data_IF_015974467646
#
_entry.id   IF_015974467646
#
_cell.length_a   1.000
_cell.length_b   1.000
_cell.length_c   1.000
_cell.angle_alpha   90.00
_cell.angle_beta   90.00
_cell.angle_gamma   90.00
#
_symmetry.space_group_name_H-M   'P 1'
#
loop_
_entity.id
_entity.type
_entity.pdbx_description
1 polymer ?
#
# COMPACT_ATOMS: atom_id res chain seq x y z
N UNK A 1 2.93 6.20 40.21
CA UNK A 1 1.80 5.48 40.51
C UNK A 1 0.49 5.82 39.32
N UNK A 2 1.19 7.28 38.48
CA UNK A 2 0.27 7.68 37.39
C UNK A 2 0.73 7.06 36.22
N UNK A 3 2.16 7.48 35.95
CA UNK A 3 2.54 6.51 34.48
C UNK A 3 2.37 5.10 34.45
N UNK A 4 2.45 4.37 35.60
CA UNK A 4 1.76 2.77 35.49
C UNK A 4 0.83 2.60 35.43
N UNK A 5 -0.33 3.16 35.66
CA UNK A 5 -1.36 3.46 35.13
C UNK A 5 -1.65 3.84 33.58
N UNK A 6 -1.56 4.57 33.25
CA UNK A 6 -1.17 4.93 31.90
C UNK A 6 -0.60 3.77 31.00
N UNK A 7 0.30 3.21 31.37
CA UNK A 7 1.13 1.91 30.44
C UNK A 7 0.13 0.97 30.85
N UNK A 8 -0.79 0.42 31.74
CA UNK A 8 -1.65 -0.61 31.84
C UNK A 8 -3.05 0.12 31.25
N UNK A 9 -3.10 0.59 31.54
CA UNK A 9 -4.16 1.32 30.21
C UNK A 9 -4.47 1.61 28.86
N UNK A 10 -2.95 1.69 28.73
CA UNK A 10 -2.70 1.32 27.32
C UNK A 10 -2.62 0.14 26.77
N UNK A 11 -2.13 -0.57 28.05
CA UNK A 11 -1.50 -2.09 27.36
C UNK A 11 -3.45 -2.66 28.05
N UNK A 12 -4.03 -2.54 28.22
CA UNK A 12 -5.78 -2.83 28.51
C UNK A 12 -6.61 -2.92 26.83
N UNK A 13 -6.33 -1.44 26.39
CA UNK A 13 -6.94 -0.80 25.53
C UNK A 13 -6.56 -1.38 24.40
N UNK A 14 -4.91 -1.55 23.99
CA UNK A 14 -4.36 -2.47 23.31
C UNK A 14 -4.86 -3.88 23.30
N UNK A 15 -5.00 -4.97 24.48
CA UNK A 15 -5.67 -6.04 24.05
C UNK A 15 -7.17 -5.53 24.30
N UNK A 16 -7.66 -5.06 24.50
CA UNK A 16 -9.11 -5.46 24.19
C UNK A 16 -9.40 -4.67 22.41
N UNK A 17 -8.75 -4.29 22.03
CA UNK A 17 -8.63 -3.89 20.54
C UNK A 17 -7.68 -5.19 19.60
N UNK A 18 -7.22 -6.21 20.58
CA UNK A 18 -6.59 -7.18 19.38
C UNK A 18 -7.48 -8.36 19.52
N UNK A 19 -8.44 -8.29 20.50
CA UNK A 19 -9.75 -9.66 20.41
C UNK A 19 -10.71 -9.95 19.17
N UNK A 20 -10.99 -8.63 18.97
CA UNK A 20 -12.45 -8.84 17.82
C UNK A 20 -11.64 -8.72 16.42
N UNK A 21 -11.28 -9.72 15.50
CA UNK A 21 -10.97 -9.33 14.10
C UNK A 21 -11.21 -11.13 13.86
N UNK A 22 -11.88 -11.18 12.03
CA UNK A 22 -12.01 -12.26 11.15
C UNK A 22 -10.69 -12.38 11.02
N UNK A 23 -10.00 -13.70 10.17
CA UNK A 23 -9.32 -14.07 9.38
C UNK A 23 -9.48 -13.38 7.96
N UNK A 24 -10.83 -13.06 8.05
CA UNK A 24 -11.23 -12.77 6.31
C UNK A 24 -10.74 -11.18 6.30
N UNK A 25 -10.95 -10.39 7.35
CA UNK A 25 -10.83 -9.03 8.01
C UNK A 25 -9.55 -8.83 7.58
N UNK A 26 -8.73 -9.98 7.94
CA UNK A 26 -6.94 -9.33 8.16
C UNK A 26 -6.83 -9.81 6.66
N UNK A 27 -6.62 -10.83 6.02
CA UNK A 27 -6.29 -11.54 4.83
C UNK A 27 -7.15 -10.15 3.90
N UNK A 28 -8.29 -9.85 3.86
CA UNK A 28 -8.86 -8.96 3.12
C UNK A 28 -8.24 -6.88 3.34
N UNK A 29 -7.51 -6.97 4.04
CA UNK A 29 -6.36 -5.92 4.46
C UNK A 29 -5.14 -6.06 3.66
N UNK A 30 -4.70 -7.22 2.60
CA UNK A 30 -3.54 -7.17 2.42
C UNK A 30 -3.46 -7.14 0.60
N UNK A 31 -2.65 -6.27 0.24
CA UNK A 31 -2.34 -6.29 -1.13
C UNK A 31 -0.83 -7.15 -1.02
N UNK A 32 -0.60 -8.22 -0.98
CA UNK A 32 0.61 -9.07 -1.91
C UNK A 32 1.01 -8.94 -2.98
N UNK A 33 2.41 -7.96 -2.59
CA UNK A 33 3.16 -7.48 -3.44
C UNK A 33 4.37 -8.28 -4.09
N UNK A 34 4.57 -8.18 -4.89
CA UNK A 34 5.25 -9.03 -6.59
C UNK A 34 6.10 -7.71 -7.30
N UNK A 35 6.33 -6.70 -6.33
CA UNK A 35 7.27 -5.46 -7.35
C UNK A 35 8.59 -5.44 -7.29
N UNK A 36 9.73 -6.79 -6.74
CA UNK A 36 10.54 -6.94 -7.19
C UNK A 36 11.31 -6.90 -8.31
N UNK A 37 12.24 -5.73 -8.99
CA UNK A 37 12.59 -6.00 -10.42
C UNK A 37 13.08 -7.12 -10.70
N UNK A 38 14.09 -7.40 -9.91
CA UNK A 38 14.53 -9.08 -10.59
C UNK A 38 13.55 -10.43 -10.43
N UNK A 39 12.06 -10.33 -10.00
CA UNK A 39 10.80 -11.50 -9.75
C UNK A 39 10.92 -12.15 -10.97
N UNK A 40 11.15 -13.52 -11.18
CA UNK A 40 11.02 -14.26 -12.24
C UNK A 40 9.42 -14.80 -12.66
N UNK A 41 9.73 -15.18 -13.36
CA UNK A 41 8.13 -15.61 -14.03
C UNK A 41 7.54 -16.79 -12.88
N UNK A 42 8.37 -17.71 -12.34
CA UNK A 42 8.25 -19.28 -11.25
C UNK A 42 7.52 -18.46 -9.85
N UNK A 43 8.44 -16.97 -9.60
CA UNK A 43 8.04 -16.52 -8.49
C UNK A 43 6.70 -15.55 -9.00
N UNK A 44 6.38 -15.46 -9.61
CA UNK A 44 5.20 -14.71 -10.20
C UNK A 44 4.03 -15.69 -9.76
N UNK A 45 4.32 -16.81 -10.75
CA UNK A 45 3.16 -17.48 -10.50
C UNK A 45 2.82 -18.15 -9.05
N UNK A 46 4.02 -18.59 -7.95
CA UNK A 46 3.81 -18.98 -6.88
C UNK A 46 3.15 -17.94 -5.79
N UNK A 47 3.68 -16.28 -5.79
CA UNK A 47 3.12 -15.12 -5.14
C UNK A 47 1.15 -15.15 -5.40
N UNK A 48 1.03 -15.23 -6.81
CA UNK A 48 -0.05 -15.83 -7.04
C UNK A 48 -1.24 -16.41 -6.40
N UNK A 49 -0.75 -17.89 -6.51
CA UNK A 49 -1.11 -19.01 -5.56
C UNK A 49 -0.96 -18.56 -4.45
N UNK A 50 0.42 -18.37 -3.61
CA UNK A 50 0.50 -17.62 -2.10
C UNK A 50 -0.84 -16.22 -1.58
N UNK A 51 -1.36 -15.80 -2.71
CA UNK A 51 -2.06 -14.80 -2.33
C UNK A 51 -3.60 -15.19 -2.68
N UNK A 52 -4.07 -16.30 -3.27
CA UNK A 52 -5.36 -17.20 -3.69
C UNK A 52 -5.63 -17.87 -2.54
N UNK A 53 -4.46 -18.50 -1.93
CA UNK A 53 -4.43 -19.79 -0.97
C UNK A 53 -5.11 -19.33 0.96
N UNK A 54 -4.09 -17.75 0.66
CA UNK A 54 -4.67 -16.89 1.86
C UNK A 54 -5.71 -15.94 1.83
N UNK A 55 -6.62 -15.49 0.46
CA UNK A 55 -7.33 -14.88 0.05
C UNK A 55 -7.18 -13.55 0.37
N UNK A 56 -6.02 -13.08 0.23
CA UNK A 56 -5.66 -11.16 0.28
C UNK A 56 -6.67 -10.96 -0.47
N UNK A 57 -6.57 -9.34 -0.42
CA UNK A 57 -7.50 -8.45 -1.38
C UNK A 57 -6.73 -8.66 -2.69
N UNK A 58 -5.66 -8.25 -2.74
CA UNK A 58 -5.19 -7.96 -3.77
C UNK A 58 -3.50 -8.64 -4.05
N UNK A 59 -3.51 -9.44 -5.10
CA UNK A 59 -1.65 -9.48 -5.64
C UNK A 59 -1.34 -8.18 -6.40
N UNK A 60 -0.32 -7.37 -6.23
CA UNK A 60 -0.28 -6.42 -6.60
C UNK A 60 1.52 -6.43 -7.31
N UNK A 61 0.99 -6.34 -8.84
CA UNK A 61 2.44 -7.11 -9.92
C UNK A 61 2.76 -5.84 -10.39
N UNK A 62 3.94 -5.88 -10.99
CA UNK A 62 4.28 -5.20 -12.02
C UNK A 62 3.18 -5.09 -13.34
N UNK A 63 4.06 -3.90 -14.08
CA UNK A 63 2.76 -3.39 -14.86
C UNK A 63 2.80 -4.62 -16.18
N UNK A 64 4.25 -5.28 -16.68
CA UNK A 64 4.57 -6.66 -17.11
C UNK A 64 3.80 -7.91 -17.38
N UNK A 65 3.59 -7.57 -15.76
CA UNK A 65 3.09 -8.83 -15.21
C UNK A 65 1.38 -9.14 -15.03
N UNK A 66 0.81 -7.85 -15.46
CA UNK A 66 -0.82 -7.66 -15.31
C UNK A 66 -1.68 -9.12 -15.66
N UNK A 67 -1.45 -9.42 -17.18
CA UNK A 67 -1.93 -9.84 -18.20
C UNK A 67 -2.18 -11.31 -17.20
N UNK A 68 -0.98 -12.09 -16.89
CA UNK A 68 -0.60 -12.99 -16.82
C UNK A 68 -1.56 -13.39 -14.90
N UNK A 69 -1.04 -12.39 -13.93
CA UNK A 69 -1.71 -11.96 -13.28
C UNK A 69 -3.29 -12.69 -12.99
N UNK A 70 -3.67 -12.33 -13.89
CA UNK A 70 -5.71 -12.18 -13.98
C UNK A 70 -5.28 -13.38 -14.48
N UNK A 71 -4.72 -13.83 -15.50
CA UNK A 71 -5.29 -15.60 -15.92
C UNK A 71 -5.07 -16.45 -15.03
N UNK A 72 -4.41 -16.16 -13.67
CA UNK A 72 -4.12 -16.60 -12.93
C UNK A 72 -4.73 -16.92 -11.88
N UNK A 73 -5.22 -15.86 -11.57
CA UNK A 73 -6.57 -15.78 -10.72
C UNK A 73 -7.74 -15.87 -11.21
N UNK A 74 -7.72 -15.69 -12.65
CA UNK A 74 -9.42 -15.92 -13.17
C UNK A 74 -10.58 -16.48 -11.82
N UNK A 75 -10.34 -17.62 -11.37
CA UNK A 75 -11.02 -18.33 -10.10
C UNK A 75 -11.07 -17.82 -8.82
N UNK A 76 -10.29 -17.04 -8.68
CA UNK A 76 -9.93 -16.36 -7.35
C UNK A 76 -10.86 -15.20 -7.01
N UNK A 77 -10.97 -14.99 -5.65
CA UNK A 77 -11.46 -13.87 -5.06
C UNK A 77 -10.97 -12.73 -4.59
N UNK A 78 -8.93 -13.04 -4.81
CA UNK A 78 -8.41 -12.08 -5.12
C UNK A 78 -8.19 -11.60 -6.33
N UNK A 79 -7.92 -10.48 -6.70
CA UNK A 79 -8.07 -9.13 -7.50
C UNK A 79 -6.62 -8.79 -7.76
N UNK A 80 -6.58 -8.36 -9.18
CA UNK A 80 -5.25 -7.99 -9.72
C UNK A 80 -4.71 -6.06 -8.93
N UNK A 81 -3.84 -6.08 -8.82
CA UNK A 81 -3.31 -4.49 -8.72
C UNK A 81 -2.36 -4.40 -8.53
N UNK A 82 -1.75 -3.23 -9.47
CA UNK A 82 -0.68 -2.95 -10.34
C UNK A 82 -0.08 -1.31 -9.80
N UNK A 83 0.84 -0.99 -10.44
CA UNK A 83 1.79 0.39 -9.88
C UNK A 83 2.04 1.31 -11.20
N UNK A 84 1.76 2.42 -11.19
CA UNK A 84 1.43 3.43 -12.36
C UNK A 84 2.83 4.75 -12.01
N UNK A 85 3.56 4.49 -13.10
CA UNK A 85 4.66 5.48 -13.08
C UNK A 85 5.65 5.44 -11.76
N UNK A 86 5.77 3.98 -11.31
CA UNK A 86 6.35 3.37 -10.53
C UNK A 86 7.99 2.84 -10.76
N UNK A 87 8.94 3.28 -9.91
CA UNK A 87 8.45 3.95 -8.06
C UNK A 87 8.79 5.10 -8.34
N UNK A 88 9.25 6.29 -9.23
CA UNK A 88 9.78 7.52 -8.93
C UNK A 88 9.00 8.46 -9.05
N UNK A 89 7.32 8.18 -9.72
CA UNK A 89 6.00 9.30 -10.43
C UNK A 89 6.55 9.78 -11.52
N UNK A 90 8.21 10.02 -12.25
CA UNK A 90 8.84 10.79 -13.01
C UNK A 90 8.41 10.91 -14.42
N UNK A 91 7.35 10.08 -14.83
CA UNK A 91 7.14 9.78 -16.09
C UNK A 91 5.67 11.02 -16.23
N UNK A 92 5.76 11.40 -17.50
CA UNK A 92 4.79 12.66 -18.07
C UNK A 92 3.40 11.82 -17.55
N UNK A 93 2.21 12.56 -17.64
CA UNK A 93 1.22 12.07 -17.79
C UNK A 93 0.53 11.18 -18.26
N UNK A 94 0.59 11.92 -19.69
CA UNK A 94 0.56 10.80 -20.82
C UNK A 94 0.69 9.56 -20.92
N UNK A 95 2.06 8.86 -20.66
CA UNK A 95 2.44 8.05 -20.44
C UNK A 95 1.94 7.09 -18.86
N UNK A 96 1.76 7.88 -17.83
CA UNK A 96 1.15 7.34 -16.87
C UNK A 96 -0.92 6.75 -17.03
N UNK A 97 -1.23 7.91 -17.97
CA UNK A 97 -2.51 7.40 -18.41
C UNK A 97 -2.40 6.05 -19.26
N UNK A 98 -1.42 5.87 -20.31
CA UNK A 98 -1.23 4.96 -21.57
C UNK A 98 -1.05 4.00 -20.39
N UNK A 99 0.11 3.93 -19.15
CA UNK A 99 -0.11 2.64 -18.39
C UNK A 99 -1.50 2.15 -17.72
N UNK A 100 -2.17 3.30 -17.09
CA UNK A 100 -2.96 2.77 -16.55
C UNK A 100 -4.48 2.13 -17.38
N UNK A 101 -4.69 2.77 -18.59
CA UNK A 101 -5.57 2.25 -19.52
C UNK A 101 -5.29 0.83 -19.88
N UNK A 102 -4.32 0.11 -20.35
CA UNK A 102 -3.26 -0.97 -20.57
C UNK A 102 -3.55 -1.62 -19.39
N UNK A 103 -3.19 -1.44 -18.02
CA UNK A 103 -3.44 -1.92 -16.65
C UNK A 103 -4.46 -2.74 -16.87
N UNK A 104 -5.69 -1.35 -16.76
CA UNK A 104 -7.28 -1.79 -16.57
C UNK A 104 -7.84 -2.94 -17.64
N UNK A 105 -7.22 -3.03 -19.08
CA UNK A 105 -7.31 -3.49 -20.38
C UNK A 105 -7.09 -5.10 -19.98
N UNK A 106 -5.85 -5.14 -19.10
CA UNK A 106 -5.17 -6.40 -18.93
C UNK A 106 -5.97 -7.46 -17.80
N UNK A 107 -7.08 -6.36 -16.74
CA UNK A 107 -7.52 -7.27 -15.80
C UNK A 107 -6.88 -6.32 -14.66
N UNK A 108 -6.34 -5.64 -14.44
CA UNK A 108 -6.03 -4.83 -13.23
C UNK A 108 -7.42 -3.79 -12.79
N UNK A 109 -8.01 -4.44 -11.50
CA UNK A 109 -8.63 -4.34 -10.56
C UNK A 109 -8.70 -2.66 -9.66
N UNK A 110 -7.19 -2.87 -9.66
CA UNK A 110 -6.85 -2.04 -8.53
C UNK A 110 -5.44 -1.24 -9.12
N UNK A 111 -4.97 0.09 -9.14
CA UNK A 111 -3.91 1.21 -9.29
C UNK A 111 -3.24 1.82 -8.20
N UNK A 112 -2.39 1.42 -8.62
CA UNK A 112 -0.97 2.10 -7.35
C UNK A 112 -0.86 3.20 -7.97
N UNK A 113 -0.77 4.47 -8.03
CA UNK A 113 -0.35 5.78 -9.05
C UNK A 113 0.96 6.35 -8.03
N UNK A 114 2.69 6.63 -8.31
CA UNK A 114 2.93 7.44 -7.68
C UNK A 114 2.69 8.55 -8.54
N UNK A 115 2.58 9.70 -7.60
CA UNK A 115 2.25 11.12 -7.92
C UNK A 115 3.64 11.97 -8.98
N UNK A 116 3.59 12.67 -9.37
CA UNK A 116 5.08 13.82 -9.76
C UNK A 116 5.54 14.11 -8.30
N UNK A 117 6.63 13.51 -7.77
CA UNK A 117 7.35 14.15 -6.49
C UNK A 117 7.89 15.70 -6.72
N UNK A 118 8.63 15.80 -7.74
CA UNK A 118 9.53 17.01 -8.49
C UNK A 118 8.05 18.08 -8.42
N UNK A 119 6.90 18.11 -8.88
CA UNK A 119 5.85 18.81 -8.66
C UNK A 119 5.59 18.91 -7.61
N UNK A 120 4.63 18.20 -6.82
CA UNK A 120 4.62 18.23 -5.46
C UNK A 120 5.57 18.79 -4.54
N UNK A 121 6.78 18.76 -4.50
CA UNK A 121 7.89 19.85 -4.41
C UNK A 121 8.36 21.10 -4.31
N UNK A 122 7.55 21.40 -5.64
CA UNK A 122 7.65 22.69 -6.20
C UNK A 122 6.29 23.61 -5.69
N UNK A 123 5.33 23.16 -5.05
CA UNK A 123 4.08 23.00 -4.91
C UNK A 123 3.46 23.33 -5.76
N UNK A 124 3.63 22.70 -6.88
CA UNK A 124 2.85 22.63 -8.66
C UNK A 124 1.14 22.13 -8.04
N UNK A 125 1.14 22.53 -6.97
CA UNK A 125 -0.53 21.70 -6.70
C UNK A 125 -1.57 21.33 -7.37
N UNK A 126 -1.89 22.45 -8.53
CA UNK A 126 -2.93 22.40 -9.77
C UNK A 126 -2.36 20.80 -10.81
N UNK A 127 -0.77 21.26 -10.99
CA UNK A 127 -0.59 19.98 -11.82
C UNK A 127 -0.83 18.50 -11.37
N UNK A 128 -0.46 18.17 -9.60
CA UNK A 128 -0.63 17.41 -9.02
C UNK A 128 -1.90 17.05 -9.21
N UNK A 129 -2.82 17.50 -9.06
CA UNK A 129 -4.49 17.57 -8.64
C UNK A 129 -4.86 17.22 -10.41
N UNK A 130 -4.39 17.50 -11.28
CA UNK A 130 -5.00 17.38 -12.42
C UNK A 130 -4.24 16.01 -12.63
N UNK A 131 -3.21 15.13 -12.19
CA UNK A 131 -2.32 14.23 -12.59
C UNK A 131 -3.38 12.88 -11.86
N UNK A 132 -3.84 13.08 -10.65
CA UNK A 132 -4.23 12.53 -10.11
C UNK A 132 -6.36 12.29 -10.44
N UNK A 133 -6.65 13.63 -10.93
CA UNK A 133 -8.00 13.39 -11.28
C UNK A 133 -7.95 12.78 -12.81
N UNK A 134 -7.52 12.86 -13.64
CA UNK A 134 -6.71 12.33 -14.92
C UNK A 134 -7.07 10.81 -14.72
N UNK A 135 -6.05 10.35 -13.82
CA UNK A 135 -5.25 9.06 -13.78
C UNK A 135 -6.61 8.22 -12.90
N UNK A 136 -7.47 9.04 -12.03
CA UNK A 136 -8.55 8.39 -11.72
C UNK A 136 -9.52 8.01 -12.28
N UNK A 137 -9.90 9.07 -13.14
CA UNK A 137 -11.35 9.28 -14.22
C UNK A 137 -10.66 8.19 -15.16
N UNK A 138 -9.59 7.69 -15.58
CA UNK A 138 -9.18 6.54 -16.32
C UNK A 138 -9.49 5.36 -15.42
N UNK A 139 -8.90 5.42 -14.62
CA UNK A 139 -9.89 3.86 -13.80
C UNK A 139 -10.90 3.81 -13.62
N UNK A 140 -11.52 4.80 -13.13
CA UNK A 140 -12.80 4.78 -12.82
C UNK A 140 -13.72 4.01 -13.82
N UNK A 141 -13.21 4.58 -15.12
CA UNK A 141 -14.23 4.42 -16.41
C UNK A 141 -13.79 2.57 -16.38
N UNK A 142 -13.07 2.11 -15.92
CA UNK A 142 -13.01 0.63 -16.11
C UNK A 142 -13.61 -0.01 -14.94
N UNK A 143 -13.72 0.88 -14.21
CA UNK A 143 -14.64 0.22 -12.83
C UNK A 143 -13.58 -0.13 -11.93
N UNK A 144 -11.96 -0.11 -12.05
CA UNK A 144 -10.69 -0.14 -11.26
C UNK A 144 -11.20 1.08 -10.26
N UNK A 145 -10.35 0.85 -9.25
CA UNK A 145 -10.13 1.90 -7.98
C UNK A 145 -8.28 2.49 -8.06
N UNK A 146 -8.79 3.54 -7.36
CA UNK A 146 -7.14 4.26 -7.38
C UNK A 146 -6.96 4.37 -6.20
N UNK A 147 -5.29 4.15 -5.94
CA UNK A 147 -4.48 4.66 -4.50
C UNK A 147 -3.78 5.53 -5.41
N UNK A 148 -3.38 5.94 -4.41
CA UNK A 148 -2.23 7.69 -4.74
C UNK A 148 -0.90 7.18 -3.74
N UNK A 149 0.57 7.40 -4.36
CA UNK A 149 1.27 7.02 -3.32
C UNK A 149 2.00 8.41 -3.58
N UNK A 150 2.24 8.66 -2.30
CA UNK A 150 3.00 10.03 -1.69
C UNK A 150 4.63 9.93 -1.18
N UNK A 151 5.60 8.52 -1.19
CA UNK A 151 6.43 8.20 -1.25
C UNK A 151 6.95 9.29 0.25
N UNK A 152 6.29 8.74 1.46
CA UNK A 152 6.77 9.78 2.39
C UNK A 152 7.77 9.88 3.31
N UNK A 153 8.78 9.24 3.00
CA UNK A 153 10.64 9.07 3.04
C UNK A 153 10.64 10.46 2.29
N UNK A 154 10.27 11.06 1.16
CA UNK A 154 10.96 12.47 0.24
C UNK A 154 10.39 13.30 1.16
N UNK A 155 9.37 13.58 2.04
CA UNK A 155 8.80 15.00 2.58
C UNK A 155 9.34 15.23 4.13
N UNK A 156 10.46 14.35 4.57
CA UNK A 156 10.84 13.94 5.97
C UNK A 156 11.30 15.61 6.36
N UNK A 157 11.74 16.29 5.09
CA UNK A 157 12.37 17.68 5.60
C UNK A 157 11.64 18.95 5.35
N UNK A 158 10.36 18.25 4.93
CA UNK A 158 9.23 19.14 4.40
C UNK A 158 10.06 20.28 2.94
N UNK A 159 9.16 20.74 2.55
CA UNK A 159 9.38 21.58 0.81
C UNK A 159 8.36 22.52 0.52
N UNK A 160 8.90 23.43 0.07
CA UNK A 160 8.01 24.33 -0.78
C UNK A 160 7.08 25.20 0.31
N UNK A 161 8.16 25.61 1.45
CA UNK A 161 7.47 26.92 2.54
C UNK A 161 6.60 25.99 3.57
N UNK A 162 6.79 24.66 3.27
CA UNK A 162 5.88 23.32 3.95
C UNK A 162 6.57 22.66 4.83
N UNK A 163 5.75 22.64 6.62
CA UNK A 163 6.39 20.98 7.04
C UNK A 163 5.97 19.89 6.38
N UNK A 164 6.66 19.24 6.60
CA UNK A 164 6.66 17.60 6.05
C UNK A 164 5.12 17.16 6.73
N UNK A 165 4.29 17.54 7.30
CA UNK A 165 3.14 17.08 8.09
C UNK A 165 2.44 17.46 6.78
N UNK A 166 2.61 18.96 7.05
CA UNK A 166 1.89 19.91 6.03
C UNK A 166 1.51 19.83 4.45
N UNK A 167 3.02 18.93 4.01
CA UNK A 167 2.56 18.41 2.79
C UNK A 167 1.96 17.20 2.73
N UNK A 168 2.08 16.02 3.71
CA UNK A 168 1.12 15.35 3.58
C UNK A 168 -0.30 15.41 3.91
N UNK A 169 -0.46 16.45 4.49
CA UNK A 169 -2.00 16.75 4.83
C UNK A 169 -2.38 17.64 3.24
N UNK A 170 -1.83 18.77 2.84
CA UNK A 170 -2.02 19.16 1.67
C UNK A 170 -2.32 18.03 0.24
N UNK A 171 -1.33 16.65 0.25
CA UNK A 171 -1.79 15.43 -0.63
C UNK A 171 -3.10 15.14 -0.52
N UNK A 172 -3.27 14.92 0.71
CA UNK A 172 -4.36 14.17 1.45
C UNK A 172 -5.49 14.85 0.82
N UNK A 173 -5.49 16.21 0.65
CA UNK A 173 -6.77 17.28 0.28
C UNK A 173 -6.96 17.03 -1.04
N UNK A 174 -5.96 17.18 -1.63
CA UNK A 174 -6.02 17.29 -3.29
C UNK A 174 -6.51 15.47 -3.43
N UNK A 175 -6.04 14.54 -3.33
CA UNK A 175 -6.37 13.16 -3.70
C UNK A 175 -7.59 12.68 -3.39
N UNK A 176 -8.17 13.60 -1.79
CA UNK A 176 -9.81 13.90 -1.19
C UNK A 176 -10.72 14.03 -2.35
N UNK A 177 -10.10 15.35 -2.70
CA UNK A 177 -11.12 16.17 -3.57
C UNK A 177 -11.28 15.75 -5.16
N UNK A 178 -9.97 14.91 -5.59
CA UNK A 178 -10.12 14.50 -6.61
C UNK A 178 -10.70 12.68 -6.81
N UNK A 179 -11.20 12.87 -5.68
CA UNK A 179 -11.82 11.35 -5.72
C UNK A 179 -11.33 10.28 -5.24
N UNK A 180 -9.76 9.93 -5.07
CA UNK A 180 -8.65 8.74 -4.80
C UNK A 180 -9.82 7.87 -4.20
N UNK A 181 -9.37 6.21 -4.13
CA UNK A 181 -10.18 5.64 -3.49
C UNK A 181 -8.80 5.51 -2.15
N UNK A 182 -8.11 5.54 -2.53
CA UNK A 182 -6.92 5.28 -0.75
C UNK A 182 -5.52 6.50 -1.46
N UNK A 183 -5.53 6.94 -0.34
CA UNK A 183 -3.34 7.58 -0.30
C UNK A 183 -2.97 6.26 0.30
N UNK A 184 -2.23 6.23 0.04
CA UNK A 184 -0.69 4.98 0.27
C UNK A 184 0.68 6.12 0.48
N UNK A 185 1.13 5.30 1.99
CA UNK A 185 2.22 5.96 2.54
C UNK A 185 3.91 6.09 1.26
N UNK A 186 3.94 4.91 0.54
CA UNK A 186 5.20 4.72 0.04
C UNK A 186 5.42 3.56 -1.06
N UNK A 187 6.59 3.55 -1.80
CA UNK A 187 6.40 2.20 -2.56
C UNK A 187 7.31 0.99 -2.24
N UNK A 188 8.06 1.58 -1.10
CA UNK A 188 8.90 0.39 -0.21
C UNK A 188 10.32 0.77 -1.85
N UNK A 189 10.24 1.34 -2.51
CA UNK A 189 11.63 1.81 -3.27
C UNK A 189 12.32 3.46 -2.70
N UNK A 190 11.95 3.81 -2.02
CA UNK A 190 12.16 5.78 -1.93
C UNK A 190 13.58 5.20 -1.03
N UNK A 191 14.31 4.97 -1.33
CA UNK A 191 15.63 5.57 -0.59
C UNK A 191 16.03 7.21 -0.61
N UNK A 192 16.04 7.43 0.25
CA UNK A 192 16.90 8.59 0.94
C UNK A 192 18.11 8.61 1.38
N UNK A 193 18.88 9.83 0.50
CA UNK A 193 20.56 9.40 1.63
C UNK A 193 20.23 10.63 2.68
N UNK A 194 20.67 9.72 3.98
CA UNK A 194 21.28 10.12 5.22
C UNK A 194 22.38 10.67 5.49
N UNK A 195 22.61 11.90 6.73
CA UNK A 195 23.66 12.21 6.75
C UNK A 195 24.89 11.63 6.99
N UNK A 196 25.23 9.78 7.26
CA UNK A 196 26.21 9.50 7.29
C UNK A 196 26.44 8.84 5.68
N UNK A 197 25.83 9.53 4.63
CA UNK A 197 25.49 8.94 3.14
C UNK A 197 25.00 7.79 3.00
N UNK A 198 24.64 7.00 3.88
CA UNK A 198 23.75 5.80 3.61
C UNK A 198 22.59 6.02 3.40
N UNK A 199 22.00 5.12 2.23
CA UNK A 199 20.75 5.32 1.89
C UNK A 199 19.34 3.91 2.47
N UNK A 200 18.66 5.15 2.77
CA UNK A 200 17.55 4.01 4.22
C UNK A 200 16.33 4.51 3.37
N UNK A 201 14.78 3.94 4.06
CA UNK A 201 13.60 3.52 3.85
C UNK A 201 13.50 3.80 4.87
N UNK A 202 12.29 4.40 5.28
CA UNK A 202 11.55 4.31 6.93
C UNK A 202 10.03 3.31 6.34
N UNK A 203 9.90 3.84 5.06
CA UNK A 203 8.68 3.22 4.80
C UNK A 203 7.16 3.86 5.92
N UNK A 204 6.07 3.10 5.53
CA UNK A 204 4.83 3.44 6.65
C UNK A 204 5.70 3.52 8.13
N UNK A 205 5.12 4.83 8.93
CA UNK A 205 5.19 4.99 10.14
C UNK A 205 3.41 5.29 11.22
N UNK A 206 3.72 4.90 12.20
CA UNK A 206 2.66 4.83 12.93
C UNK A 206 2.66 6.63 12.99
N UNK A 207 3.07 7.36 13.05
CA UNK A 207 2.72 8.84 12.67
C UNK A 207 2.23 9.51 11.38
N UNK A 208 2.76 9.18 10.36
CA UNK A 208 1.97 8.98 8.66
C UNK A 208 1.49 8.56 8.72
N UNK A 209 0.67 7.58 8.97
CA UNK A 209 -0.71 6.73 9.05
C UNK A 209 -1.82 7.65 9.60
N UNK A 210 -1.39 7.63 10.85
CA UNK A 210 -2.96 8.48 11.82
C UNK A 210 -3.21 10.16 10.92
N UNK A 211 -1.66 10.50 11.05
CA UNK A 211 -1.56 11.55 10.38
C UNK A 211 -2.74 11.75 8.80
N UNK A 212 -2.17 11.05 8.06
CA UNK A 212 -2.95 10.71 6.86
C UNK A 212 -4.51 10.36 6.87
N UNK A 213 -4.82 9.37 7.98
CA UNK A 213 -6.08 9.28 8.38
C UNK A 213 -7.15 10.13 9.09
N UNK A 214 -6.77 11.38 9.95
CA UNK A 214 -6.91 12.63 9.91
C UNK A 214 -6.96 13.62 8.85
N UNK A 215 -6.10 13.60 8.18
CA UNK A 215 -6.13 14.49 6.96
C UNK A 215 -7.34 13.73 5.88
N UNK A 216 -7.49 12.58 5.66
CA UNK A 216 -8.72 12.46 4.83
C UNK A 216 -10.26 12.38 5.19
N UNK A 217 -10.31 12.75 6.43
CA UNK A 217 -11.86 12.94 6.85
C UNK A 217 -12.68 11.75 6.54
N UNK A 218 -12.13 10.78 5.98
CA UNK A 218 -13.21 9.29 5.71
C UNK A 218 -13.63 9.85 3.91
N UNK A 219 -13.06 10.45 3.31
CA UNK A 219 -13.63 10.63 2.43
C UNK A 219 -12.11 9.46 1.55
N UNK A 220 -11.13 9.60 1.48
CA UNK A 220 -10.07 8.58 1.21
C UNK A 220 -9.84 7.43 1.89
N UNK A 221 -9.61 6.44 1.84
CA UNK A 221 -9.33 5.16 2.65
C UNK A 221 -7.43 5.51 3.00
N UNK A 222 -6.89 4.72 3.90
CA UNK A 222 -5.27 4.67 3.33
C UNK A 222 -4.75 3.63 3.70
N UNK A 223 -3.56 3.41 2.80
CA UNK A 223 -2.82 2.06 2.76
C UNK A 223 -1.50 2.69 3.35
N UNK A 224 -1.27 1.33 4.33
CA UNK A 224 -0.05 1.42 4.89
C UNK A 224 1.03 0.61 3.82
N UNK A 225 2.16 1.16 3.69
CA UNK A 225 3.12 0.02 3.22
C UNK A 225 4.81 0.50 3.07
N UNK A 226 5.19 -0.54 3.08
CA UNK A 226 6.94 -0.56 3.30
C UNK A 226 6.98 -1.02 4.93
N UNK A 227 7.86 -1.83 4.94
CA UNK A 227 8.32 -2.35 6.09
C UNK A 227 7.42 -2.78 6.85
N UNK A 228 5.65 -3.29 6.85
CA UNK A 228 5.07 -4.09 7.62
C UNK A 228 5.31 -5.33 7.12
N UNK A 229 6.36 -5.86 8.25
CA UNK A 229 6.65 -7.44 8.06
C UNK A 229 5.77 -8.48 9.05
N UNK A 230 5.27 -8.36 9.78
CA UNK A 230 4.85 -9.01 10.79
C UNK A 230 2.87 -8.81 11.26
N UNK A 231 2.52 -9.63 11.75
CA UNK A 231 1.24 -9.32 12.22
C UNK A 231 0.97 -8.39 13.32
N UNK A 232 1.99 -7.98 14.27
CA UNK A 232 1.67 -6.89 15.00
C UNK A 232 1.96 -5.57 14.39
N UNK A 233 2.33 -5.39 13.46
CA UNK A 233 2.88 -4.44 12.94
C UNK A 233 1.75 -4.25 11.99
N UNK A 234 0.91 -5.00 11.13
CA UNK A 234 -0.13 -5.14 10.58
C UNK A 234 -1.22 -4.57 11.78
N UNK A 235 -1.81 -5.03 12.80
CA UNK A 235 -2.22 -4.56 13.70
C UNK A 235 -2.56 -2.60 14.41
N UNK A 236 -1.24 -2.66 14.26
CA UNK A 236 -0.87 -1.44 14.74
C UNK A 236 -1.19 -0.53 13.60
N UNK A 237 -0.79 -0.73 12.07
CA UNK A 237 -1.59 -0.19 11.24
C UNK A 237 -3.08 -0.02 11.17
N UNK A 238 -3.74 -0.97 11.09
CA UNK A 238 -5.42 -1.16 11.64
C UNK A 238 -5.98 -0.34 12.28
N UNK A 239 -4.96 -0.21 13.11
CA UNK A 239 -5.97 0.70 14.99
C UNK A 239 -5.37 2.00 14.81
N UNK A 240 -4.49 2.58 14.00
CA UNK A 240 -4.57 3.72 13.41
C UNK A 240 -5.55 4.32 12.63
N UNK A 241 -6.07 3.19 11.63
CA UNK A 241 -7.24 3.34 10.65
C UNK A 241 -6.66 2.96 9.34
N UNK A 242 -5.80 2.04 8.95
CA UNK A 242 -5.38 1.97 7.72
C UNK A 242 -6.40 0.52 7.58
N UNK A 243 -6.94 0.61 6.43
CA UNK A 243 -8.01 -0.16 5.83
C UNK A 243 -7.29 -1.32 4.57
N UNK A 244 -5.70 -0.86 4.42
CA UNK A 244 -5.21 -1.91 3.38
C UNK A 244 -3.59 -1.66 3.91
N UNK A 245 -2.45 -3.03 3.42
CA UNK A 245 -1.47 -3.54 3.95
C UNK A 245 -1.07 -3.65 2.65
N UNK A 246 0.21 -2.92 2.17
CA UNK A 246 0.90 -3.33 1.51
C UNK A 246 2.04 -4.12 1.91
N UNK A 247 2.45 -5.21 1.60
CA UNK A 247 3.58 -6.19 2.04
C UNK A 247 4.07 -7.18 0.98
N UNK A 248 5.26 -7.87 0.95
CA UNK A 248 5.63 -9.41 0.49
C UNK A 248 5.63 -10.33 1.51
N UNK A 249 5.05 -9.49 2.89
CA UNK A 249 5.71 -11.00 4.14
C UNK A 249 3.61 -11.31 4.42
N UNK A 250 3.22 -11.76 3.71
CA UNK A 250 1.51 -12.24 3.47
C UNK A 250 1.48 -13.42 4.08
N UNK A 251 2.63 -14.70 4.07
CA UNK A 251 2.61 -15.66 4.35
C UNK A 251 2.71 -15.78 5.80
N UNK A 252 4.03 -14.99 6.20
CA UNK A 252 4.17 -14.82 7.94
C UNK A 252 3.33 -13.87 8.94
N UNK A 253 2.70 -13.17 8.04
CA UNK A 253 1.63 -12.46 8.51
C UNK A 253 0.37 -13.08 8.79
N UNK A 254 -0.36 -13.89 8.38
CA UNK A 254 -1.37 -14.76 8.18
C UNK A 254 -1.27 -15.99 8.65
N UNK A 255 -0.36 -16.35 8.43
CA UNK A 255 -0.05 -17.72 9.26
C UNK A 255 0.04 -17.82 11.28
N UNK A 256 0.68 -16.30 11.28
CA UNK A 256 0.81 -15.76 12.69
C UNK A 256 -1.01 -15.44 12.75
N UNK A 257 -1.96 -14.85 12.37
CA UNK A 257 -2.92 -14.65 12.79
C UNK A 257 -3.79 -15.88 12.48
N UNK A 258 -3.71 -16.80 11.59
CA UNK A 258 -4.21 -18.41 11.62
C UNK A 258 -4.32 -18.61 13.02
N UNK A 259 -2.53 -18.66 13.28
CA UNK A 259 -1.80 -19.80 14.60
C UNK A 259 -3.17 -19.29 15.81
N UNK A 260 -2.72 -17.52 15.85
CA UNK A 260 -3.77 -17.25 17.09
C UNK A 260 -5.14 -17.57 17.16
N UNK A 261 -5.84 -17.34 16.29
CA UNK A 261 -7.37 -17.21 16.17
C UNK A 261 -8.04 -18.90 16.09
N UNK A 262 -6.72 -20.72 16.31
CA UNK A 262 -6.46 -21.75 16.38
C UNK A 262 -7.30 -22.18 14.72
N UNK A 263 -7.08 -21.57 13.70
CA UNK A 263 -6.85 -22.53 12.17
C UNK A 263 -6.23 -22.56 12.35
N UNK A 264 -6.15 -23.93 11.29
CA UNK A 264 -4.84 -24.70 10.67
C UNK A 264 -3.87 -23.54 9.64
N UNK A 265 -2.55 -23.83 10.17
CA UNK A 265 -1.63 -23.20 8.91
C UNK A 265 -2.06 -24.01 7.67
N UNK A 266 -1.68 -22.97 6.94
CA UNK A 266 -1.33 -23.16 5.13
C UNK A 266 -0.17 -23.86 5.24
N UNK A 267 -0.02 -25.28 4.42
CA UNK A 267 0.99 -25.73 4.17
C UNK A 267 1.49 -25.56 3.12
N UNK A 268 2.83 -24.50 2.84
CA UNK A 268 3.05 -24.47 0.96
C UNK A 268 3.91 -25.24 0.62
N UNK A 269 4.53 -26.13 -0.09
CA UNK A 269 5.22 -26.83 -0.73
C UNK A 269 6.64 -26.12 -0.76
N UNK A 270 7.68 -26.91 -0.35
CA UNK A 270 9.29 -25.96 -0.96
C UNK A 270 9.64 -25.41 -2.17
N UNK A 271 8.86 -25.99 -3.34
CA UNK A 271 8.86 -25.67 -4.73
C UNK A 271 8.12 -24.54 -4.84
N UNK A 272 7.14 -23.47 -3.69
CA UNK A 272 6.15 -22.86 -4.10
C UNK A 272 6.84 -21.50 -2.77
N UNK A 273 8.31 -21.63 -1.97
CA UNK A 273 8.84 -20.50 -1.41
C UNK A 273 9.41 -19.38 -1.94
N UNK A 274 8.78 -18.63 -2.22
CA UNK A 274 9.51 -17.23 -2.87
C UNK A 274 10.47 -16.65 -1.84
N UNK A 275 11.46 -16.85 -2.62
CA UNK A 275 12.86 -16.08 -1.73
C UNK A 275 12.73 -14.59 -1.34
N UNK A 276 12.60 -14.22 0.29
CA UNK A 276 12.51 -12.92 0.49
C UNK A 276 13.52 -11.70 0.38
#
# INVERSE_FOLDING_TARGET
LLRLAEIFGWYLVRSLRMENYKYEEIAGMIDHALLQPTLSQKELVNGCEIAHLYSTATVCVKPCDVEQASRLLADSSTEVCTVIGFPHGVNTQEVKLQETRLACEQGASEVDLVLNLGRAADADWEYVENEVSAVRETAHSTGAKLKVIFENDYWMKGGAGMSADGIKEKLCQICTHAGADWVKTSTGFGYVRQADGQLSTRGATEHDVALMVRACMGKSQVKAAGGVKDFSALLNMRALGATRIGTSSTQKILDKCRTLLGLTVITISESQKISE
#
